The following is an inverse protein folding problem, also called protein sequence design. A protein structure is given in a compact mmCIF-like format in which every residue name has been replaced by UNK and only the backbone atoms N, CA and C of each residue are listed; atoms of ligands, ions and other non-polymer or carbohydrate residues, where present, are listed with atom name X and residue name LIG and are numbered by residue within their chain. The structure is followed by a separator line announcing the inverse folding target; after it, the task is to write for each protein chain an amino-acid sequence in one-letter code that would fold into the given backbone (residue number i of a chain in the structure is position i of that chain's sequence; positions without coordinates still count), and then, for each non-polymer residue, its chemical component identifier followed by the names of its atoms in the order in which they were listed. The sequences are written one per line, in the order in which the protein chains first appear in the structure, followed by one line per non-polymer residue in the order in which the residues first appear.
data_IF_248700593132
#
_entry.id   IF_248700593132
#
_cell.length_a   1.000
_cell.length_b   1.000
_cell.length_c   1.000
_cell.angle_alpha   90.00
_cell.angle_beta   90.00
_cell.angle_gamma   90.00
#
_symmetry.space_group_name_H-M   'P 1'
#
loop_
_entity.id
_entity.type
_entity.pdbx_description
1 polymer ?
#
# COMPACT_ATOMS: atom_id res chain seq x y z
N UNK A 1 21.89 1.41 7.93
CA UNK A 1 20.96 2.08 8.35
C UNK A 1 19.68 2.14 8.60
N UNK A 2 19.30 3.03 9.62
CA UNK A 2 17.89 2.93 10.30
C UNK A 2 16.80 2.56 9.90
N UNK A 3 15.84 1.53 10.43
CA UNK A 3 14.59 1.08 9.71
C UNK A 3 13.81 2.00 11.01
N UNK A 4 12.67 2.65 10.04
CA UNK A 4 11.72 3.52 10.94
C UNK A 4 10.70 2.18 11.49
N UNK A 5 10.02 2.36 12.36
CA UNK A 5 8.73 1.94 13.35
C UNK A 5 7.73 1.21 12.05
N UNK A 6 7.00 0.55 13.09
CA UNK A 6 5.87 0.30 11.47
C UNK A 6 4.37 0.63 12.36
N UNK A 7 3.93 0.80 11.52
CA UNK A 7 2.61 1.34 11.90
C UNK A 7 1.59 0.92 12.85
N UNK A 8 1.84 -0.50 13.26
CA UNK A 8 1.21 -1.27 14.31
C UNK A 8 1.76 -0.96 15.79
N UNK A 9 3.04 -0.37 15.95
CA UNK A 9 3.90 -0.25 16.87
C UNK A 9 3.35 1.00 18.00
N UNK A 10 2.85 0.68 19.20
CA UNK A 10 2.26 2.06 19.39
C UNK A 10 3.48 3.13 20.06
N UNK A 11 4.44 2.94 19.76
CA UNK A 11 5.31 3.99 19.45
C UNK A 11 5.46 4.80 17.97
N UNK A 12 5.02 4.46 16.97
CA UNK A 12 5.02 4.57 15.87
C UNK A 12 4.18 6.29 15.94
N UNK A 13 4.96 7.19 15.71
CA UNK A 13 4.94 8.53 15.18
C UNK A 13 4.22 9.06 14.00
N UNK A 14 2.72 8.47 13.45
CA UNK A 14 2.01 8.75 12.71
C UNK A 14 2.37 10.20 11.40
N UNK A 15 2.54 11.15 12.83
CA UNK A 15 2.84 12.94 12.67
C UNK A 15 3.98 13.32 11.92
N UNK A 16 5.10 12.02 12.27
CA UNK A 16 6.50 12.71 11.89
C UNK A 16 6.68 11.55 10.57
N UNK A 17 6.12 10.57 10.41
CA UNK A 17 6.21 9.67 9.25
C UNK A 17 5.45 10.61 8.32
N UNK A 18 4.31 10.56 8.42
CA UNK A 18 3.81 11.65 7.59
C UNK A 18 4.47 12.82 7.27
N UNK A 19 5.17 13.37 7.59
CA UNK A 19 5.84 14.60 7.59
C UNK A 19 6.80 14.40 6.91
N UNK A 20 7.87 12.99 7.23
CA UNK A 20 8.86 12.43 6.29
C UNK A 20 8.37 12.07 4.70
N UNK A 21 7.57 11.21 4.39
CA UNK A 21 6.84 10.83 3.17
C UNK A 21 6.77 11.83 2.84
N UNK A 22 6.38 13.33 2.59
CA UNK A 22 5.76 14.48 1.96
C UNK A 22 7.43 14.97 1.67
N UNK A 23 8.27 14.64 2.41
CA UNK A 23 9.79 15.43 2.44
C UNK A 23 10.51 14.44 1.14
N UNK A 24 9.92 12.88 0.82
CA UNK A 24 10.59 12.32 0.22
C UNK A 24 10.82 12.82 -1.67
N UNK A 25 9.64 13.37 -2.20
CA UNK A 25 9.50 13.88 -3.24
C UNK A 25 9.80 12.73 -4.09
N UNK A 26 8.64 11.75 -4.58
CA UNK A 26 9.14 10.87 -4.71
C UNK A 26 7.66 10.12 -5.18
N UNK A 27 7.06 9.27 -5.92
CA UNK A 27 5.61 8.64 -5.50
C UNK A 27 5.27 7.65 -4.51
N UNK A 28 4.19 8.51 -3.83
CA UNK A 28 3.53 7.68 -2.75
C UNK A 28 3.79 6.29 -2.82
N UNK A 29 3.54 5.68 -3.52
CA UNK A 29 3.85 3.82 -3.68
C UNK A 29 5.15 3.78 -3.19
N UNK A 30 6.22 4.43 -3.71
CA UNK A 30 7.63 4.31 -3.99
C UNK A 30 7.99 4.59 -2.29
N UNK A 31 7.39 5.69 -1.58
CA UNK A 31 7.95 6.19 -0.13
C UNK A 31 7.18 5.57 0.93
N UNK A 32 5.81 4.91 0.76
CA UNK A 32 5.58 3.55 1.20
C UNK A 32 6.22 2.09 1.59
N UNK A 33 7.28 2.03 0.80
CA UNK A 33 8.04 0.79 0.26
C UNK A 33 9.38 1.37 1.00
N UNK A 34 9.14 2.45 1.45
CA UNK A 34 10.76 2.91 2.11
C UNK A 34 10.57 2.95 3.39
N UNK A 35 11.48 1.62 3.99
CA UNK A 35 11.87 1.28 5.21
C UNK A 35 12.12 1.98 6.25
N UNK A 36 13.39 2.99 5.21
CA UNK A 36 13.77 4.11 6.49
C UNK A 36 12.68 5.22 6.81
N UNK A 37 11.23 5.43 5.66
CA UNK A 37 10.29 6.17 6.50
C UNK A 37 9.41 5.54 7.62
N UNK A 38 8.59 4.08 6.78
CA UNK A 38 7.96 3.07 7.49
C UNK A 38 7.79 1.82 7.50
N UNK A 39 8.28 1.34 8.41
CA UNK A 39 8.34 -0.30 8.24
C UNK A 39 7.19 -0.94 8.10
N UNK A 40 7.29 -2.56 7.63
CA UNK A 40 6.24 -3.06 7.82
C UNK A 40 5.49 -3.29 6.70
N UNK A 41 5.63 -1.90 6.23
CA UNK A 41 4.89 -2.16 4.47
C UNK A 41 5.01 -2.53 3.39
N UNK A 42 4.81 -3.84 3.33
CA UNK A 42 5.19 -4.34 2.03
C UNK A 42 4.16 -3.93 0.61
N UNK A 43 4.46 -4.54 -0.36
CA UNK A 43 3.93 -4.05 -2.20
C UNK A 43 2.28 -4.70 -2.03
N UNK A 44 2.17 -5.78 -0.90
CA UNK A 44 0.16 -5.87 -0.93
C UNK A 44 0.01 -4.83 -0.37
N UNK A 45 0.35 -4.94 0.95
CA UNK A 45 -0.24 -3.92 1.85
C UNK A 45 -0.33 -2.21 1.36
N UNK A 46 0.50 -1.71 0.69
CA UNK A 46 0.72 -0.37 0.06
C UNK A 46 -0.19 -0.62 -1.49
N UNK A 47 -0.37 -1.58 -2.28
CA UNK A 47 -1.49 -1.48 -2.95
C UNK A 47 -3.04 -1.34 -2.55
N UNK A 48 -3.50 -2.32 -1.38
CA UNK A 48 -4.37 -2.00 -0.33
C UNK A 48 -4.69 -0.90 -0.09
N UNK A 49 -3.80 -0.19 0.98
CA UNK A 49 -3.97 0.70 1.33
C UNK A 49 -4.38 2.12 0.61
N UNK A 50 -3.38 1.98 -0.32
CA UNK A 50 -3.94 3.24 -1.79
C UNK A 50 -4.70 2.79 -2.48
N UNK A 51 -5.41 1.70 -2.52
CA UNK A 51 -6.85 1.06 -2.72
C UNK A 51 -7.96 1.98 -1.76
N UNK A 52 -7.73 2.01 -0.67
CA UNK A 52 -8.92 1.78 0.95
C UNK A 52 -9.24 3.48 0.65
N UNK A 53 -7.56 4.26 0.31
CA UNK A 53 -7.66 5.59 0.68
C UNK A 53 -8.07 6.47 -0.92
N UNK A 54 -8.42 5.62 -1.81
CA UNK A 54 -8.61 6.25 -3.34
C UNK A 54 -7.30 7.03 -3.86
N UNK A 55 -6.39 6.77 -3.96
CA UNK A 55 -5.16 7.52 -4.18
C UNK A 55 -4.56 6.40 -5.11
N UNK A 56 -4.26 7.05 -6.38
CA UNK A 56 -2.82 6.64 -6.92
C UNK A 56 -1.38 6.16 -6.57
N UNK A 57 -0.72 5.73 -6.55
CA UNK A 57 0.48 5.32 -6.03
C UNK A 57 1.52 5.89 -6.71
N UNK A 58 1.29 6.60 -7.72
CA UNK A 58 2.35 7.64 -8.98
C UNK A 58 1.88 9.09 -8.46
N UNK A 59 1.12 9.12 -7.02
CA UNK A 59 0.67 10.69 -6.81
C UNK A 59 1.77 11.52 -6.19
N UNK A 60 2.17 12.90 -6.12
CA UNK A 60 4.20 12.84 -5.56
C UNK A 60 3.17 13.16 -4.05
N UNK A 61 4.68 12.61 -3.45
CA UNK A 61 3.83 13.03 -2.04
C UNK A 61 4.23 14.42 -1.48
N UNK A 62 5.38 15.20 -2.22
CA UNK A 62 5.06 17.28 -1.98
C UNK A 62 3.66 17.14 -1.90
N UNK A 63 3.22 16.57 -2.99
CA UNK A 63 1.55 17.08 -3.71
C UNK A 63 0.16 16.95 -2.40
N UNK A 64 0.72 16.18 -1.54
CA UNK A 64 -0.28 15.77 -0.89
C UNK A 64 -0.37 16.71 0.49
N UNK A 65 -1.36 16.47 1.46
CA UNK A 65 -1.46 17.18 2.26
C UNK A 65 -1.13 16.10 3.60
N UNK A 66 -0.91 16.78 5.13
CA UNK A 66 -0.27 15.68 6.05
C UNK A 66 -1.63 14.54 6.53
N UNK A 67 -2.90 15.45 6.14
CA UNK A 67 -3.78 14.42 6.92
C UNK A 67 -4.21 13.27 5.84
N UNK A 68 -3.84 13.69 4.68
CA UNK A 68 -4.19 12.77 3.11
C UNK A 68 -3.07 11.45 3.21
N UNK A 69 -1.82 11.54 3.98
CA UNK A 69 -0.67 10.64 3.93
C UNK A 69 -0.73 9.96 5.72
N UNK A 70 -1.64 10.72 6.66
CA UNK A 70 -1.95 9.84 7.52
C UNK A 70 -3.04 8.89 7.40
N UNK A 71 -4.15 9.42 6.35
CA UNK A 71 -5.13 8.22 6.34
C UNK A 71 -4.63 7.04 5.40
N UNK A 72 -3.71 7.55 4.73
CA UNK A 72 -2.97 6.51 3.95
C UNK A 72 -2.33 5.36 4.83
N UNK A 73 -1.25 5.85 6.02
CA UNK A 73 -1.05 5.35 7.07
C UNK A 73 -2.04 4.18 7.87
N UNK A 74 -2.67 4.98 8.19
CA UNK A 74 -3.45 4.51 9.07
C UNK A 74 -4.74 3.56 8.13
N UNK A 75 -4.47 3.45 7.13
CA UNK A 75 -5.02 2.54 6.09
C UNK A 75 -4.35 1.45 5.95
N UNK A 76 -3.19 1.25 5.82
CA UNK A 76 -1.73 0.28 5.54
C UNK A 76 -1.88 -0.26 7.25
N UNK A 77 -1.89 0.21 8.26
CA UNK A 77 -2.00 0.15 9.31
C UNK A 77 -3.70 -1.20 9.90
N UNK A 78 -5.08 -0.86 9.06
CA UNK A 78 -5.76 -1.33 9.15
C UNK A 78 -5.65 -2.74 8.23
N UNK A 79 -5.14 -2.73 7.05
CA UNK A 79 -5.07 -3.76 6.28
C UNK A 79 -3.69 -5.09 6.85
N UNK A 80 -2.90 -4.24 7.40
CA UNK A 80 -1.77 -5.50 8.33
C UNK A 80 -2.55 -5.94 9.29
N UNK A 81 -3.57 -5.48 10.26
CA UNK A 81 -4.01 -5.62 11.10
C UNK A 81 -5.21 -6.77 10.97
N UNK A 82 -6.00 -6.57 9.82
CA UNK A 82 -6.98 -7.41 8.81
C UNK A 82 -6.04 -8.90 8.46
N UNK A 83 -4.81 -8.17 7.89
CA UNK A 83 -3.90 -9.68 7.46
C UNK A 83 -3.73 -10.84 8.45
N UNK A 84 -3.17 -9.78 9.98
CA UNK A 84 -3.05 -10.77 11.25
C UNK A 84 -4.15 -11.48 11.49
N UNK A 85 -5.29 -10.93 11.60
CA UNK A 85 -6.25 -11.18 12.16
C UNK A 85 -6.74 -12.77 11.30
N UNK A 86 -6.90 -12.77 10.00
CA UNK A 86 -6.78 -13.64 9.00
C UNK A 86 -6.04 -14.77 9.03
N UNK A 87 -4.90 -14.19 9.98
CA UNK A 87 -3.72 -15.54 9.26
C UNK A 87 -3.13 -15.86 10.74
N UNK A 88 -3.20 -15.69 11.50
CA UNK A 88 -2.78 -16.36 13.08
C UNK A 88 -1.47 -16.04 13.55
N UNK A 89 0.06 -14.94 13.81
CA UNK A 89 1.08 -15.41 14.14
C UNK A 89 2.08 -15.65 13.67
N UNK A 90 1.80 -16.93 12.32
CA UNK A 90 2.52 -17.06 11.33
C UNK A 90 2.57 -16.89 10.00
N UNK A 91 3.90 -15.53 9.85
CA UNK A 91 3.63 -14.74 8.75
C UNK A 91 4.57 -16.08 7.66
N UNK A 92 4.47 -17.31 8.07
CA UNK A 92 5.14 -18.14 6.55
C UNK A 92 3.70 -18.68 5.94
N UNK A 93 2.82 -18.94 6.73
CA UNK A 93 1.48 -19.80 6.40
C UNK A 93 1.11 -18.92 5.40
N UNK A 94 0.71 -17.64 5.41
CA UNK A 94 -0.07 -17.04 4.28
C UNK A 94 1.01 -16.63 3.38
N UNK A 95 2.19 -16.59 3.04
CA UNK A 95 2.61 -16.09 2.44
C UNK A 95 3.81 -17.18 1.05
N UNK A 96 3.60 -18.65 1.13
CA UNK A 96 4.52 -19.59 0.66
C UNK A 96 3.61 -20.60 0.57
N UNK A 97 3.24 -20.60 -1.31
CA UNK A 97 3.06 -21.70 -2.43
C UNK A 97 4.49 -21.45 -3.10
N UNK A 98 5.25 -22.71 -3.48
CA UNK A 98 6.19 -22.53 -4.67
C UNK A 98 6.43 -21.96 -5.71
N UNK A 99 4.78 -21.68 -5.93
CA UNK A 99 4.46 -20.14 -6.96
C UNK A 99 4.24 -18.72 -6.84
N UNK A 100 4.68 -17.91 -5.26
CA UNK A 100 4.59 -17.12 -5.33
C UNK A 100 3.15 -16.68 -4.94
N UNK A 101 1.95 -17.38 -4.73
CA UNK A 101 0.60 -17.07 -4.56
C UNK A 101 0.07 -17.21 -3.27
N UNK A 102 -0.50 -16.44 -2.43
CA UNK A 102 -0.69 -16.33 -1.12
C UNK A 102 -2.18 -17.02 -1.08
N UNK A 103 -2.38 -17.96 -0.40
CA UNK A 103 -3.74 -19.31 -0.33
C UNK A 103 -4.25 -18.36 0.27
N UNK A 104 -4.96 -17.96 1.42
CA UNK A 104 -5.73 -17.43 2.52
C UNK A 104 -5.82 -15.90 2.39
N UNK A 105 -4.93 -15.14 2.02
CA UNK A 105 -5.14 -13.84 2.28
C UNK A 105 -5.95 -13.16 0.52
N UNK A 106 -5.24 -13.80 -0.26
CA UNK A 106 -6.25 -13.81 -1.76
C UNK A 106 -7.76 -13.71 -1.97
N UNK A 107 -8.10 -14.21 -1.06
CA UNK A 107 -9.36 -14.64 -1.24
C UNK A 107 -10.71 -12.66 -0.08
N UNK A 108 -9.59 -12.23 -0.39
CA UNK A 108 -10.41 -10.47 0.46
C UNK A 108 -9.15 -9.31 0.18
N UNK A 109 -8.79 -9.77 -0.63
CA UNK A 109 -7.47 -8.65 -1.39
C UNK A 109 -9.11 -7.93 -2.07
N UNK A 110 -8.87 -6.52 -1.94
CA UNK A 110 -9.64 -5.73 -2.94
C UNK A 110 -8.70 -5.62 -4.72
N UNK A 111 -7.32 -5.33 -4.89
CA UNK A 111 -6.97 -4.70 -5.90
C UNK A 111 -5.34 -5.93 -5.77
N UNK A 112 -4.55 -6.37 -4.72
CA UNK A 112 -3.75 -7.07 -5.45
C UNK A 112 -4.01 -8.23 -5.68
N UNK A 113 -3.48 -8.83 -6.86
CA UNK A 113 -3.33 -9.95 -7.37
C UNK A 113 -4.71 -9.95 -8.39
N UNK A 114 -5.60 -8.92 -8.20
CA UNK A 114 -7.01 -9.02 -8.80
C UNK A 114 -7.05 -7.88 -10.60
N UNK A 115 -6.04 -8.43 -10.96
CA UNK A 115 -5.59 -7.54 -12.34
C UNK A 115 -7.19 -8.60 -13.20
N UNK A 116 -7.26 -7.47 -14.05
CA UNK A 116 -8.80 -7.79 -14.79
C UNK A 116 -10.25 -7.85 -14.31
N UNK A 117 -10.18 -8.50 -12.63
CA UNK A 117 -11.15 -8.77 -11.94
C UNK A 117 -11.69 -7.19 -11.68
N UNK A 118 -12.88 -7.39 -11.37
CA UNK A 118 -14.11 -5.88 -11.13
C UNK A 118 -13.59 -5.84 -9.95
N UNK A 119 -13.33 -3.78 -10.04
CA UNK A 119 -13.26 -3.64 -8.97
C UNK A 119 -14.17 -3.57 -7.62
N UNK A 120 -14.06 -3.99 -6.66
CA UNK A 120 -15.25 -3.95 -5.73
C UNK A 120 -16.23 -2.69 -5.29
N UNK A 121 -15.33 -1.68 -5.13
CA UNK A 121 -16.37 0.00 -5.78
C UNK A 121 -17.10 0.17 -6.17
N UNK A 122 -16.23 0.37 -8.04
CA UNK A 122 -16.68 0.48 -9.07
C UNK A 122 -17.09 -0.04 -10.47
N UNK A 123 -17.00 -1.55 -10.14
CA UNK A 123 -16.87 -2.55 -11.33
C UNK A 123 -15.74 -2.85 -12.26
N UNK A 124 -14.95 -1.37 -12.53
CA UNK A 124 -14.05 -1.11 -13.69
C UNK A 124 -12.74 -2.53 -13.59
N UNK A 125 -12.84 -2.95 -14.62
CA UNK A 125 -11.17 -3.97 -14.37
C UNK A 125 -9.73 -3.34 -13.67
N UNK A 126 -9.50 -4.05 -12.76
CA UNK A 126 -7.91 -3.72 -11.78
C UNK A 126 -6.69 -3.96 -12.82
N UNK A 127 -6.39 -2.80 -12.76
CA UNK A 127 -5.29 -2.45 -13.74
C UNK A 127 -3.81 -3.06 -13.42
N UNK A 128 -2.98 -4.05 -13.35
CA UNK A 128 -1.51 -4.03 -13.58
C UNK A 128 -0.31 -3.56 -14.23
N UNK A 129 0.41 -2.88 -12.90
CA UNK A 129 1.62 -2.65 -13.79
C UNK A 129 2.91 -2.49 -13.06
N UNK A 130 4.00 -2.81 -13.85
CA UNK A 130 5.75 -3.29 -13.79
C UNK A 130 5.52 -1.87 -12.77
N UNK A 131 6.13 -2.34 -11.47
CA UNK A 131 6.79 -1.29 -10.55
C UNK A 131 7.83 -1.93 -9.79
N UNK A 132 9.41 -1.53 -9.97
CA UNK A 132 10.69 -1.68 -8.95
C UNK A 132 10.62 -3.10 -9.53
N UNK A 133 10.75 -4.12 -10.26
CA UNK A 133 11.30 -5.23 -10.28
C UNK A 133 9.78 -6.24 -9.30
N UNK A 134 8.50 -5.37 -9.72
CA UNK A 134 7.65 -5.96 -8.84
C UNK A 134 6.15 -5.02 -9.43
N UNK A 135 5.20 -5.76 -9.29
CA UNK A 135 4.02 -5.93 -9.66
C UNK A 135 2.91 -5.11 -8.92
N UNK A 136 2.07 -3.39 -9.43
CA UNK A 136 1.29 -2.76 -8.66
C UNK A 136 0.31 -3.00 -9.46
N UNK A 137 -0.78 -3.03 -8.49
CA UNK A 137 -2.44 -3.18 -8.35
C UNK A 137 -3.24 -1.86 -7.64
N UNK A 138 -3.69 -1.34 -9.09
CA UNK A 138 -4.84 -0.31 -8.91
C UNK A 138 -6.14 -0.07 -9.89
N UNK A 139 -7.05 0.45 -9.44
CA UNK A 139 -8.54 1.19 -10.23
C UNK A 139 -8.55 1.79 -10.68
N UNK A 140 -8.22 1.92 -12.11
CA UNK A 140 -8.00 3.00 -12.84
C UNK A 140 -9.25 4.20 -12.45
N UNK A 141 -10.64 3.76 -12.34
CA UNK A 141 -11.66 4.69 -11.81
C UNK A 141 -11.96 4.92 -10.35
N UNK A 142 -11.40 4.03 -9.36
CA UNK A 142 -11.03 4.87 -8.04
C UNK A 142 -9.82 5.38 -7.86
N UNK A 143 -9.02 5.28 -8.37
CA UNK A 143 -7.40 5.78 -8.13
C UNK A 143 -6.62 6.63 -9.37
N UNK A 144 -7.63 7.59 -9.79
CA UNK A 144 -7.20 7.73 -10.88
C UNK A 144 -5.63 8.44 -11.36
N UNK A 145 -4.87 8.09 -12.16
CA UNK A 145 -3.58 8.51 -12.25
C UNK A 145 -3.44 9.68 -12.25
N UNK A 146 -2.06 10.65 -12.12
CA UNK A 146 -2.24 11.78 -11.42
C UNK A 146 -1.73 12.24 -13.45
N UNK A 147 -2.12 13.21 -13.10
CA UNK A 147 -1.60 14.31 -14.98
C UNK A 147 -0.11 14.19 -15.15
N UNK A 148 0.80 14.81 -13.64
CA UNK A 148 2.19 14.96 -13.70
C UNK A 148 3.10 13.84 -12.83
N UNK A 149 2.90 12.74 -12.70
CA UNK A 149 3.61 11.94 -11.80
C UNK A 149 5.10 12.26 -11.60
N UNK A 150 6.00 13.16 -12.23
CA UNK A 150 7.38 13.12 -12.14
C UNK A 150 7.46 14.57 -11.99
N UNK A 151 6.55 15.56 -11.30
CA UNK A 151 6.73 16.86 -10.69
C UNK A 151 7.46 16.97 -9.62
#
# INVERSE_FOLDING_TARGET
AHIARDPMDPAFDIAAAAAAIRRRRSGLKRALLDQTLVSGIGNIYADEALWRARLHGARPTASLSRAVVRSVLGAASDVMAEALAKGGTSFDALYVNVNGNSGYFDRSLNVYGQADRPCGRCGAPIRREPFMNRSSYSCPRCQPRPRNPHR
#
